data_IF_955834382905
#
_entry.id   IF_955834382905
#
_cell.length_a   1.000
_cell.length_b   1.000
_cell.length_c   1.000
_cell.angle_alpha   90.00
_cell.angle_beta   90.00
_cell.angle_gamma   90.00
#
_symmetry.space_group_name_H-M   'P 1'
#
loop_
_entity.id
_entity.type
_entity.pdbx_description
1 polymer ?
#
# COMPACT_ATOMS: atom_id res chain seq x y z
N UNK A 1 -20.59 16.37 -38.49
CA UNK A 1 -19.64 16.90 -38.08
C UNK A 1 -18.83 18.19 -38.60
N UNK A 2 -18.81 19.64 -38.18
CA UNK A 2 -18.17 20.46 -39.31
C UNK A 2 -16.94 20.35 -39.78
N UNK A 3 -16.65 20.77 -40.48
CA UNK A 3 -14.93 20.45 -40.57
C UNK A 3 -14.42 21.98 -40.17
N UNK A 4 -13.11 21.66 -39.05
CA UNK A 4 -12.43 22.73 -38.61
C UNK A 4 -12.00 23.42 -40.14
N UNK A 5 -11.44 24.71 -39.91
CA UNK A 5 -10.90 25.55 -40.59
C UNK A 5 -9.23 25.34 -40.71
N UNK A 6 -8.93 26.04 -41.88
CA UNK A 6 -7.01 25.59 -41.83
C UNK A 6 -6.64 26.72 -40.87
N UNK A 7 -7.75 27.94 -40.54
CA UNK A 7 -7.12 28.61 -39.62
C UNK A 7 -7.37 28.31 -38.08
N UNK A 8 -8.05 27.66 -38.11
CA UNK A 8 -8.34 27.00 -36.60
C UNK A 8 -7.52 25.57 -36.31
N UNK A 9 -7.32 24.89 -37.17
CA UNK A 9 -6.29 23.63 -36.97
C UNK A 9 -4.55 24.58 -36.52
N UNK A 10 -4.72 25.73 -37.40
CA UNK A 10 -3.35 26.48 -37.15
C UNK A 10 -3.04 27.08 -35.99
N UNK A 11 -4.18 27.63 -35.07
CA UNK A 11 -4.20 28.39 -34.35
C UNK A 11 -4.74 27.78 -33.04
N UNK A 12 -5.02 26.59 -33.07
CA UNK A 12 -5.47 25.63 -31.86
C UNK A 12 -4.67 25.60 -31.29
N UNK A 13 -3.50 25.39 -31.05
CA UNK A 13 -2.09 25.44 -30.41
C UNK A 13 -2.08 26.50 -29.56
N UNK A 14 -2.43 27.32 -29.68
CA UNK A 14 -2.68 29.17 -28.55
C UNK A 14 -3.61 28.64 -27.89
N UNK A 15 -4.70 27.99 -28.23
CA UNK A 15 -5.92 28.19 -27.76
C UNK A 15 -5.69 27.05 -26.54
N UNK A 16 -5.37 26.02 -26.97
CA UNK A 16 -4.95 25.04 -25.95
C UNK A 16 -3.84 25.41 -24.94
N UNK A 17 -2.58 25.98 -25.03
CA UNK A 17 -1.75 27.14 -24.03
C UNK A 17 -2.37 27.75 -23.33
N UNK A 18 -3.65 28.73 -23.57
CA UNK A 18 -4.23 29.10 -23.10
C UNK A 18 -5.20 28.45 -22.07
N UNK A 19 -6.04 27.60 -22.28
CA UNK A 19 -7.08 26.46 -21.83
C UNK A 19 -6.20 25.69 -20.60
N UNK A 20 -5.04 25.37 -20.85
CA UNK A 20 -4.28 24.59 -19.71
C UNK A 20 -3.71 25.52 -18.74
N UNK A 21 -3.49 26.97 -19.12
CA UNK A 21 -2.98 28.25 -18.46
C UNK A 21 -3.81 28.04 -16.85
N UNK A 22 -5.38 28.37 -17.59
CA UNK A 22 -6.57 28.31 -17.20
C UNK A 22 -7.13 27.67 -16.18
N UNK A 23 -6.53 26.01 -16.59
CA UNK A 23 -7.18 25.10 -15.90
C UNK A 23 -6.49 24.88 -14.14
N UNK A 24 -5.51 25.57 -14.19
CA UNK A 24 -5.01 25.43 -12.71
C UNK A 24 -4.13 26.81 -12.34
N UNK A 25 -4.71 27.62 -12.99
CA UNK A 25 -3.90 29.25 -12.64
C UNK A 25 -5.46 29.87 -12.15
N UNK A 26 -5.33 30.42 -10.67
CA UNK A 26 -6.69 31.69 -10.72
C UNK A 26 -6.43 33.18 -11.11
N UNK A 27 -7.55 33.58 -11.92
CA UNK A 27 -7.37 35.01 -12.41
C UNK A 27 -6.83 36.20 -11.63
N UNK A 28 -7.60 36.16 -10.35
CA UNK A 28 -6.99 36.94 -9.09
C UNK A 28 -6.89 35.97 -7.70
N UNK A 29 -5.59 36.46 -7.18
CA UNK A 29 -5.57 35.91 -5.54
C UNK A 29 -5.66 37.05 -4.69
N UNK A 30 -7.21 36.98 -4.21
CA UNK A 30 -7.21 38.23 -3.06
C UNK A 30 -6.53 37.35 -1.72
N UNK A 31 -5.61 38.32 -0.79
CA UNK A 31 -5.06 37.77 0.45
C UNK A 31 -6.35 38.46 1.66
N UNK A 32 -7.24 37.17 2.27
CA UNK A 32 -8.08 37.66 3.14
C UNK A 32 -7.35 36.91 4.50
N UNK A 33 -7.49 38.02 5.34
CA UNK A 33 -6.67 38.08 7.15
C UNK A 33 -7.17 36.82 7.80
N UNK A 34 -8.40 36.57 7.37
CA UNK A 34 -9.23 35.97 8.35
C UNK A 34 -9.50 34.45 8.24
N UNK A 35 -9.12 34.04 6.59
CA UNK A 35 -8.72 32.68 6.22
C UNK A 35 -7.55 32.43 6.46
N UNK A 36 -6.88 33.31 6.59
CA UNK A 36 -5.32 33.51 7.15
C UNK A 36 -4.91 32.96 8.51
N UNK A 37 -5.74 33.49 9.58
CA UNK A 37 -5.70 33.25 10.68
C UNK A 37 -6.06 32.02 11.08
N UNK A 38 -7.47 31.75 10.15
CA UNK A 38 -7.83 30.12 10.58
C UNK A 38 -7.17 29.29 10.26
N UNK A 39 -6.37 29.73 9.20
CA UNK A 39 -5.12 28.69 8.46
C UNK A 39 -3.53 28.46 9.60
N UNK A 40 -3.63 29.76 10.01
CA UNK A 40 -2.28 29.45 11.00
C UNK A 40 -2.84 28.87 12.11
N UNK A 41 -4.28 28.59 12.75
CA UNK A 41 -4.66 28.48 13.92
C UNK A 41 -5.08 26.82 14.08
N UNK A 42 -6.14 27.16 12.90
CA UNK A 42 -6.64 25.60 12.84
C UNK A 42 -5.90 24.71 12.27
N UNK A 43 -4.96 24.22 12.94
CA UNK A 43 -3.94 23.05 13.05
C UNK A 43 -4.71 21.66 13.06
N UNK A 44 -5.34 21.66 14.27
CA UNK A 44 -6.10 20.43 14.73
C UNK A 44 -7.07 20.28 13.91
N UNK A 45 -8.35 20.93 13.12
CA UNK A 45 -8.98 21.34 12.34
C UNK A 45 -8.20 20.08 10.90
N UNK A 46 -7.44 21.38 10.27
CA UNK A 46 -6.52 20.29 9.13
C UNK A 46 -6.26 19.21 9.65
N UNK A 47 -5.68 19.10 10.49
CA UNK A 47 -5.20 17.19 10.89
C UNK A 47 -6.36 16.67 10.80
N UNK A 48 -7.17 16.93 11.82
CA UNK A 48 -8.97 16.06 11.16
C UNK A 48 -9.25 15.79 9.69
N UNK A 49 -9.18 17.07 9.00
CA UNK A 49 -9.40 16.61 7.78
C UNK A 49 -9.22 15.78 6.88
N UNK A 50 -7.65 15.87 7.31
CA UNK A 50 -6.63 14.48 6.58
C UNK A 50 -6.99 13.73 7.18
N UNK A 51 -7.41 13.24 7.83
CA UNK A 51 -7.62 11.86 8.92
C UNK A 51 -9.09 11.18 7.90
N UNK A 52 -10.02 12.51 7.84
CA UNK A 52 -10.82 11.76 7.20
C UNK A 52 -11.24 11.77 5.84
N UNK A 53 -10.59 12.72 5.03
CA UNK A 53 -10.13 12.44 3.76
C UNK A 53 -9.47 10.83 3.62
N UNK A 54 -8.66 11.11 3.94
CA UNK A 54 -8.01 9.32 3.87
C UNK A 54 -8.46 8.42 4.38
N UNK A 55 -10.04 7.98 5.18
CA UNK A 55 -10.68 7.43 5.52
C UNK A 55 -11.89 7.35 4.28
N UNK A 56 -12.18 8.56 3.68
CA UNK A 56 -13.14 8.23 2.91
C UNK A 56 -12.61 7.58 1.19
N UNK A 57 -10.91 8.45 1.58
CA UNK A 57 -10.50 7.73 0.46
C UNK A 57 -9.85 6.04 0.25
N UNK A 58 -10.04 5.73 1.23
CA UNK A 58 -9.95 3.97 1.62
C UNK A 58 -11.17 3.61 1.35
N UNK A 59 -12.51 4.10 2.22
CA UNK A 59 -13.87 3.68 1.70
C UNK A 59 -14.33 3.53 0.30
N UNK A 60 -14.02 4.58 -0.44
CA UNK A 60 -14.25 4.74 -1.84
C UNK A 60 -13.48 3.47 -2.77
N UNK A 61 -12.81 3.55 -2.10
CA UNK A 61 -10.98 2.13 -2.58
C UNK A 61 -12.08 1.17 -2.37
N UNK A 62 -12.47 0.38 -1.23
CA UNK A 62 -13.03 -0.46 -0.96
C UNK A 62 -14.19 -1.02 -1.52
N UNK A 63 -15.00 -0.22 -1.45
CA UNK A 63 -16.48 0.16 -2.33
C UNK A 63 -16.30 -0.64 -3.76
N UNK A 64 -15.03 0.02 -4.35
CA UNK A 64 -15.41 -0.10 -6.13
C UNK A 64 -14.33 -1.66 -6.13
N UNK A 65 -13.25 -2.15 -5.20
CA UNK A 65 -12.69 -3.26 -4.99
C UNK A 65 -14.27 -4.17 -4.97
N UNK A 66 -14.56 -3.89 -3.96
CA UNK A 66 -16.19 -5.19 -3.55
C UNK A 66 -17.01 -4.93 -4.75
N UNK A 67 -17.50 -3.80 -5.71
CA UNK A 67 -18.20 -4.05 -6.71
C UNK A 67 -17.36 -4.37 -8.06
N UNK A 68 -16.00 -4.45 -8.20
CA UNK A 68 -15.56 -4.77 -8.96
C UNK A 68 -15.12 -6.50 -9.27
N UNK A 69 -15.02 -7.25 -7.69
CA UNK A 69 -14.97 -8.44 -7.14
C UNK A 69 -16.52 -9.25 -7.64
N UNK A 70 -17.73 -8.45 -7.03
CA UNK A 70 -18.90 -9.11 -7.47
C UNK A 70 -19.45 -8.97 -8.90
N UNK A 71 -18.90 -8.28 -9.49
CA UNK A 71 -19.02 -8.13 -11.21
C UNK A 71 -18.01 -9.54 -11.40
N UNK A 72 -17.11 -9.54 -11.55
CA UNK A 72 -16.04 -10.91 -11.92
C UNK A 72 -16.73 -11.96 -10.88
N UNK A 73 -17.39 -12.32 -10.76
CA UNK A 73 -18.02 -13.11 -9.61
C UNK A 73 -19.40 -13.67 -10.55
N UNK A 74 -19.87 -12.65 -10.81
CA UNK A 74 -21.20 -12.77 -11.96
C UNK A 74 -20.70 -13.61 -13.11
N UNK A 75 -19.58 -12.33 -14.03
CA UNK A 75 -18.76 -12.79 -15.30
C UNK A 75 -18.47 -14.67 -14.91
N UNK A 76 -17.91 -14.89 -13.84
CA UNK A 76 -17.26 -16.31 -13.65
C UNK A 76 -18.79 -17.21 -13.82
N UNK A 77 -19.64 -16.73 -13.11
CA UNK A 77 -20.67 -17.67 -13.15
C UNK A 77 -21.30 -17.67 -14.27
N UNK A 78 -21.61 -16.33 -15.37
CA UNK A 78 -22.45 -16.62 -16.81
C UNK A 78 -21.44 -17.69 -16.74
N UNK A 79 -19.58 -17.66 -17.32
CA UNK A 79 -18.91 -18.15 -17.98
C UNK A 79 -19.42 -19.74 -17.59
N UNK A 80 -19.27 -20.14 -16.39
CA UNK A 80 -19.89 -21.78 -16.22
C UNK A 80 -20.95 -21.93 -16.35
N UNK A 81 -22.08 -21.08 -16.40
CA UNK A 81 -23.33 -21.56 -16.77
C UNK A 81 -23.18 -21.75 -18.12
N UNK A 82 -22.55 -20.84 -19.21
CA UNK A 82 -22.25 -20.87 -20.92
C UNK A 82 -21.60 -22.21 -21.01
N UNK A 83 -20.38 -22.84 -20.61
CA UNK A 83 -19.67 -23.98 -20.68
C UNK A 83 -21.01 -25.01 -20.30
N UNK A 84 -21.05 -25.18 -19.17
CA UNK A 84 -22.32 -26.04 -18.82
C UNK A 84 -23.59 -26.47 -19.72
N UNK A 85 -24.18 -25.24 -20.40
CA UNK A 85 -25.26 -25.18 -21.55
C UNK A 85 -24.29 -25.86 -22.87
N UNK A 86 -23.16 -25.68 -23.16
CA UNK A 86 -22.50 -26.33 -23.86
C UNK A 86 -22.07 -27.78 -24.29
N UNK A 87 -21.83 -27.37 -22.80
CA UNK A 87 -21.48 -29.59 -22.69
C UNK A 87 -22.69 -29.85 -22.84
N UNK A 88 -23.61 -29.73 -22.21
CA UNK A 88 -24.82 -30.21 -22.10
C UNK A 88 -24.93 -30.58 -23.70
N UNK A 89 -25.40 -29.32 -24.85
CA UNK A 89 -25.56 -29.64 -25.99
C UNK A 89 -24.80 -30.43 -26.85
N UNK A 90 -23.43 -30.51 -26.54
CA UNK A 90 -22.65 -31.60 -26.91
C UNK A 90 -22.94 -32.91 -26.97
N UNK A 91 -23.38 -33.19 -25.48
CA UNK A 91 -23.81 -34.41 -25.39
C UNK A 91 -25.29 -34.99 -25.76
N UNK A 92 -25.98 -34.27 -25.69
CA UNK A 92 -27.03 -33.86 -26.36
C UNK A 92 -27.13 -34.92 -27.53
N UNK A 93 -25.88 -33.59 -28.52
CA UNK A 93 -25.79 -34.19 -30.20
C UNK A 93 -25.16 -35.75 -29.80
N UNK A 94 -24.33 -36.02 -29.19
CA UNK A 94 -23.71 -37.29 -28.88
C UNK A 94 -24.31 -38.46 -28.85
N UNK A 95 -25.70 -38.33 -27.88
CA UNK A 95 -26.55 -39.45 -27.42
C UNK A 95 -27.49 -39.26 -28.87
N UNK A 96 -27.19 -38.63 -30.00
CA UNK A 96 -28.29 -38.58 -31.21
C UNK A 96 -30.12 -37.90 -30.91
N UNK A 97 -30.15 -37.54 -30.31
CA UNK A 97 -31.30 -36.77 -29.75
C UNK A 97 -31.78 -35.57 -30.61
N UNK A 98 -30.89 -35.23 -30.82
CA UNK A 98 -30.73 -33.74 -31.12
C UNK A 98 -31.59 -33.15 -32.74
N UNK A 99 -32.72 -33.24 -32.61
CA UNK A 99 -33.83 -32.46 -33.40
C UNK A 99 -33.27 -31.11 -33.55
N UNK A 100 -32.57 -30.37 -34.39
CA UNK A 100 -31.91 -29.20 -34.12
C UNK A 100 -33.71 -27.93 -34.41
N UNK A 101 -33.51 -26.61 -33.94
CA UNK A 101 -33.54 -26.11 -34.51
C UNK A 101 -32.81 -24.56 -34.13
N UNK A 102 -32.27 -24.17 -34.84
CA UNK A 102 -31.46 -23.09 -35.11
C UNK A 102 -31.84 -21.40 -35.15
N UNK A 103 -32.44 -21.08 -33.89
CA UNK A 103 -32.85 -19.59 -33.90
C UNK A 103 -31.99 -18.69 -33.53
N UNK A 104 -30.94 -18.45 -33.61
CA UNK A 104 -30.93 -17.14 -33.69
C UNK A 104 -31.46 -16.00 -33.01
N UNK A 105 -31.43 -15.65 -31.60
CA UNK A 105 -32.62 -14.36 -31.18
C UNK A 105 -31.63 -13.69 -30.18
N UNK A 106 -31.01 -12.91 -30.96
CA UNK A 106 -30.04 -11.84 -29.72
C UNK A 106 -31.19 -11.13 -29.03
N UNK A 107 -31.68 -11.83 -28.20
CA UNK A 107 -32.16 -11.05 -27.25
C UNK A 107 -31.68 -9.98 -26.03
N UNK A 108 -31.29 -8.91 -26.39
CA UNK A 108 -30.82 -7.52 -25.77
C UNK A 108 -31.51 -7.96 -24.38
N UNK A 109 -30.94 -8.29 -23.32
CA UNK A 109 -31.94 -8.36 -22.05
C UNK A 109 -30.70 -6.67 -21.45
N UNK A 110 -31.48 -6.02 -21.75
CA UNK A 110 -31.42 -4.60 -20.35
C UNK A 110 -32.09 -4.74 -19.42
N UNK A 111 -31.29 -5.26 -18.15
CA UNK A 111 -31.74 -5.66 -16.83
C UNK A 111 -31.39 -4.43 -16.35
N UNK A 112 -31.87 -3.08 -16.14
CA UNK A 112 -32.40 -2.03 -15.24
C UNK A 112 -33.15 -2.79 -14.23
N UNK A 113 -32.20 -3.57 -13.22
CA UNK A 113 -32.59 -3.97 -11.79
C UNK A 113 -32.39 -2.76 -11.14
N UNK A 114 -33.72 -1.82 -10.29
CA UNK A 114 -33.93 -1.03 -9.58
C UNK A 114 -33.23 -1.30 -8.01
N UNK A 115 -32.44 -0.78 -7.29
CA UNK A 115 -31.93 -1.22 -5.56
C UNK A 115 -33.78 -0.49 -5.07
N UNK A 116 -34.05 -1.48 -4.70
CA UNK A 116 -34.75 -1.26 -3.58
C UNK A 116 -34.18 -2.12 -2.17
N UNK A 117 -33.63 -0.71 -1.30
CA UNK A 117 -33.24 -2.04 -0.14
C UNK A 117 -33.67 -2.61 0.88
N UNK A 118 -33.19 -3.67 1.44
CA UNK A 118 -33.39 -4.02 2.80
C UNK A 118 -32.15 -4.21 3.57
N UNK A 119 -31.98 -3.37 4.09
CA UNK A 119 -30.19 -3.52 4.76
C UNK A 119 -30.87 -4.56 6.17
N UNK A 120 -30.66 -6.28 5.51
CA UNK A 120 -30.35 -7.10 6.62
C UNK A 120 -29.84 -6.50 8.07
N UNK A 121 -29.78 -5.95 8.21
CA UNK A 121 -29.10 -5.79 9.56
C UNK A 121 -28.53 -6.74 10.54
N UNK A 122 -27.17 -7.01 10.37
CA UNK A 122 -26.25 -8.28 10.75
C UNK A 122 -26.61 -7.65 12.51
N UNK A 123 -27.18 -8.43 13.21
CA UNK A 123 -27.29 -8.78 14.50
C UNK A 123 -26.40 -9.53 15.46
N UNK A 124 -25.11 -8.70 15.41
CA UNK A 124 -23.83 -9.59 15.87
C UNK A 124 -24.21 -10.65 16.77
N UNK A 125 -23.00 -11.32 17.29
CA UNK A 125 -23.30 -13.24 18.37
C UNK A 125 -23.61 -12.22 19.69
N UNK A 126 -24.56 -12.27 20.03
CA UNK A 126 -24.79 -12.41 21.58
C UNK A 126 -23.59 -13.15 22.47
N UNK A 127 -22.83 -12.39 22.92
CA UNK A 127 -21.83 -12.63 24.00
C UNK A 127 -22.54 -12.91 25.57
N UNK A 128 -23.28 -13.83 25.87
CA UNK A 128 -23.91 -13.88 26.86
C UNK A 128 -23.52 -15.67 27.23
N UNK A 129 -22.72 -15.48 27.84
CA UNK A 129 -22.12 -16.76 28.01
C UNK A 129 -20.75 -16.38 29.04
N UNK A 130 -21.53 -15.65 30.11
CA UNK A 130 -20.69 -15.44 31.33
C UNK A 130 -20.39 -16.95 31.84
N UNK A 131 -19.08 -17.27 31.62
CA UNK A 131 -18.30 -18.20 31.70
C UNK A 131 -18.41 -18.10 33.39
N UNK A 132 -18.90 -18.93 34.39
CA UNK A 132 -18.46 -19.13 35.81
C UNK A 132 -17.06 -19.53 36.09
N UNK A 133 -16.60 -19.27 36.73
CA UNK A 133 -15.37 -20.09 37.65
C UNK A 133 -16.49 -21.39 38.29
N UNK A 134 -15.70 -22.30 37.40
CA UNK A 134 -15.67 -23.93 38.15
C UNK A 134 -13.78 -23.96 38.31
N UNK A 135 -13.90 -23.69 39.66
CA UNK A 135 -12.73 -23.90 40.21
C UNK A 135 -13.20 -25.54 40.42
N UNK A 136 -12.75 -26.52 39.78
CA UNK A 136 -12.92 -28.21 40.78
C UNK A 136 -11.53 -28.97 39.99
N UNK A 137 -10.94 -28.73 41.17
CA UNK A 137 -9.60 -29.53 41.58
C UNK A 137 -9.85 -30.87 40.81
N UNK A 138 -9.47 -31.16 39.85
CA UNK A 138 -8.63 -32.60 39.53
C UNK A 138 -7.37 -32.79 39.87
N UNK A 139 -7.05 -33.00 40.90
CA UNK A 139 -5.09 -33.58 41.00
C UNK A 139 -5.32 -35.03 40.48
N UNK A 140 -3.75 -35.35 39.86
CA UNK A 140 -3.73 -36.51 39.60
C UNK A 140 -3.63 -36.82 38.49
N UNK A 141 -2.22 -37.15 38.25
CA UNK A 141 -1.62 -38.03 36.83
C UNK A 141 -1.16 -37.18 35.89
N UNK A 142 -0.17 -36.35 36.12
CA UNK A 142 1.54 -36.02 35.24
C UNK A 142 2.16 -34.91 35.44
N UNK A 143 3.18 -35.82 36.31
CA UNK A 143 4.43 -34.35 37.06
C UNK A 143 5.34 -34.23 35.50
N UNK A 144 4.43 -33.65 34.35
CA UNK A 144 5.22 -32.99 33.16
C UNK A 144 5.54 -31.35 33.97
N UNK A 145 7.12 -31.26 34.91
CA UNK A 145 7.33 -30.11 35.22
C UNK A 145 7.03 -29.12 34.13
N UNK A 146 7.00 -27.98 34.58
CA UNK A 146 6.45 -26.82 33.60
C UNK A 146 8.42 -25.95 33.08
N UNK A 147 8.65 -26.28 31.72
CA UNK A 147 9.54 -26.20 31.16
C UNK A 147 10.16 -24.19 31.24
N UNK A 148 9.26 -23.50 31.70
CA UNK A 148 8.99 -22.54 32.13
C UNK A 148 9.54 -21.61 33.83
N UNK A 149 11.07 -21.72 33.89
CA UNK A 149 11.04 -20.81 35.46
C UNK A 149 10.22 -19.51 35.46
N UNK A 150 9.38 -19.69 36.79
CA UNK A 150 8.56 -18.34 37.21
C UNK A 150 9.34 -17.79 38.05
N UNK A 151 8.94 -16.14 37.82
CA UNK A 151 9.93 -15.35 38.26
C UNK A 151 9.28 -14.39 38.86
N UNK A 152 8.74 -14.14 40.15
CA UNK A 152 7.85 -13.42 40.76
C UNK A 152 8.67 -12.35 41.35
N UNK A 153 8.39 -10.80 40.96
CA UNK A 153 8.89 -9.95 41.24
C UNK A 153 7.73 -9.15 42.51
N UNK A 154 7.86 -9.15 43.72
CA UNK A 154 6.84 -8.56 44.45
C UNK A 154 7.37 -6.99 45.05
N UNK A 155 6.82 -5.91 44.78
CA UNK A 155 6.60 -4.55 44.80
C UNK A 155 6.25 -4.05 46.23
N UNK A 156 6.84 -3.37 46.57
CA UNK A 156 6.34 -2.41 47.88
C UNK A 156 5.30 -2.48 48.43
N UNK A 157 4.25 -2.34 47.51
CA UNK A 157 3.08 -1.87 47.28
C UNK A 157 1.70 -2.97 47.03
N UNK A 158 2.23 -4.51 47.38
CA UNK A 158 1.91 -5.96 46.92
C UNK A 158 1.02 -6.01 45.67
N UNK A 159 1.36 -4.75 44.78
CA UNK A 159 1.03 -5.32 43.39
C UNK A 159 2.02 -6.58 42.92
N UNK A 160 1.62 -7.15 42.41
CA UNK A 160 2.02 -8.17 41.34
C UNK A 160 2.19 -7.93 39.84
N UNK A 161 2.43 -7.84 39.51
CA UNK A 161 2.96 -7.99 37.60
C UNK A 161 3.50 -9.16 37.31
N UNK A 162 3.15 -9.75 36.56
CA UNK A 162 3.23 -10.42 35.67
C UNK A 162 4.18 -10.27 34.62
N UNK A 163 5.38 -10.76 34.84
CA UNK A 163 6.26 -10.49 33.50
C UNK A 163 6.55 -11.49 32.31
N UNK A 164 5.26 -11.74 31.26
CA UNK A 164 6.07 -12.87 30.51
C UNK A 164 7.01 -12.73 29.72
N UNK A 165 8.42 -12.76 29.72
CA UNK A 165 9.36 -12.62 28.75
C UNK A 165 9.22 -13.25 27.41
N UNK A 166 8.34 -12.70 26.76
CA UNK A 166 8.29 -13.04 25.09
C UNK A 166 9.28 -13.46 23.99
N UNK A 167 10.02 -14.63 24.51
CA UNK A 167 10.97 -15.65 23.63
C UNK A 167 11.13 -15.00 22.24
N UNK A 168 11.90 -14.48 21.43
CA UNK A 168 11.79 -14.38 20.26
C UNK A 168 11.19 -15.70 19.53
N UNK A 169 10.62 -15.44 18.90
CA UNK A 169 10.40 -16.58 17.91
C UNK A 169 11.16 -17.46 17.06
N UNK A 170 12.39 -18.14 17.03
CA UNK A 170 13.37 -18.19 16.50
C UNK A 170 12.73 -18.87 15.30
N UNK A 171 11.38 -19.53 14.81
CA UNK A 171 11.27 -20.22 13.37
C UNK A 171 10.86 -19.02 12.76
N UNK A 172 11.53 -18.85 12.18
CA UNK A 172 11.28 -17.52 10.88
C UNK A 172 10.72 -18.14 9.24
N UNK A 173 10.92 -19.37 9.40
CA UNK A 173 9.81 -19.95 8.36
C UNK A 173 8.35 -20.42 8.68
N UNK A 174 7.55 -20.85 9.98
CA UNK A 174 6.41 -20.51 10.53
C UNK A 174 6.11 -19.11 10.17
N UNK A 175 6.67 -18.59 10.85
CA UNK A 175 6.10 -16.75 10.56
C UNK A 175 5.84 -16.07 9.44
N UNK A 176 6.81 -16.52 8.70
CA UNK A 176 6.29 -16.17 7.76
C UNK A 176 5.82 -16.86 6.24
N UNK A 177 5.55 -18.39 6.52
CA UNK A 177 4.51 -18.97 6.08
C UNK A 177 2.96 -18.60 6.31
N UNK A 178 2.88 -18.53 7.64
CA UNK A 178 1.27 -17.74 8.22
C UNK A 178 1.43 -16.39 7.70
N UNK A 179 2.30 -15.72 7.43
CA UNK A 179 2.19 -14.37 7.09
C UNK A 179 1.84 -14.31 5.58
N UNK A 180 2.18 -15.12 4.81
CA UNK A 180 2.39 -15.63 3.50
C UNK A 180 3.11 -15.17 2.27
N UNK A 181 4.92 -14.63 3.68
CA UNK A 181 5.94 -13.91 2.87
C UNK A 181 6.54 -15.38 2.61
N UNK A 182 7.75 -15.08 1.20
CA UNK A 182 8.66 -16.07 0.37
C UNK A 182 9.98 -15.44 1.11
N UNK A 183 10.44 -15.79 1.70
CA UNK A 183 12.22 -15.83 2.36
C UNK A 183 12.62 -15.70 0.99
N UNK A 184 12.82 -16.75 0.67
CA UNK A 184 13.56 -16.85 -0.71
C UNK A 184 13.71 -15.35 -1.73
N UNK A 185 12.38 -14.61 -1.21
CA UNK A 185 13.08 -13.50 -2.45
C UNK A 185 12.65 -12.28 -1.43
N UNK A 186 13.36 -12.40 -0.18
CA UNK A 186 13.30 -11.33 1.11
C UNK A 186 14.78 -10.12 0.22
N UNK A 187 16.22 -11.07 0.26
CA UNK A 187 17.24 -10.30 0.04
C UNK A 187 16.79 -9.34 -1.30
N UNK A 188 16.19 -9.93 -2.38
CA UNK A 188 15.97 -9.32 -3.60
C UNK A 188 14.83 -7.97 -3.49
N UNK A 189 13.82 -8.39 -2.70
CA UNK A 189 12.84 -6.90 -2.75
C UNK A 189 13.59 -6.49 -1.80
N UNK A 190 14.36 -6.22 -0.54
CA UNK A 190 15.48 -5.68 0.27
C UNK A 190 16.50 -4.67 -0.51
N UNK A 191 16.88 -5.29 -1.80
CA UNK A 191 17.91 -4.64 -2.20
C UNK A 191 17.26 -3.79 -3.44
N UNK A 192 15.65 -4.09 -4.03
CA UNK A 192 14.86 -3.26 -4.46
C UNK A 192 14.60 -1.65 -4.41
N UNK A 193 14.13 -2.28 -2.34
CA UNK A 193 13.21 -1.26 -1.91
C UNK A 193 14.75 -0.38 -1.75
N UNK A 194 15.94 -0.62 -1.63
CA UNK A 194 17.47 0.50 -1.45
C UNK A 194 16.87 1.21 -2.16
N UNK A 195 17.26 0.41 -3.55
CA UNK A 195 17.69 1.08 -4.82
C UNK A 195 16.39 2.26 -5.10
N UNK A 196 15.13 2.20 -4.58
CA UNK A 196 14.30 2.62 -5.00
C UNK A 196 14.52 4.08 -3.94
N UNK A 197 14.88 3.93 -2.75
CA UNK A 197 15.10 4.82 -1.79
C UNK A 197 15.92 5.46 -2.31
N UNK A 198 17.40 5.01 -2.61
CA UNK A 198 18.19 5.86 -3.31
C UNK A 198 17.73 6.73 -4.64
N UNK A 199 17.01 6.09 -5.57
CA UNK A 199 16.43 6.77 -6.40
C UNK A 199 15.88 8.29 -6.17
N UNK A 200 14.98 7.54 -5.01
CA UNK A 200 13.62 8.28 -4.16
C UNK A 200 14.75 9.69 -3.59
N UNK A 201 15.72 9.55 -2.58
CA UNK A 201 16.95 10.43 -1.97
C UNK A 201 17.60 11.26 -2.60
N UNK A 202 17.44 10.78 -4.49
CA UNK A 202 18.37 11.68 -5.70
C UNK A 202 17.35 12.85 -6.26
N UNK A 203 15.93 12.43 -6.31
CA UNK A 203 15.04 13.04 -6.44
C UNK A 203 14.97 14.17 -5.82
N UNK A 204 14.52 13.83 -4.80
CA UNK A 204 14.61 14.89 -4.19
C UNK A 204 15.86 15.88 -3.26
N UNK A 205 17.06 15.40 -3.76
CA UNK A 205 18.11 16.25 -3.28
C UNK A 205 18.74 16.22 -2.54
N UNK A 206 18.34 15.15 -1.15
CA UNK A 206 18.45 14.95 0.16
C UNK A 206 19.45 13.76 -0.24
N UNK A 207 20.35 13.48 -1.40
CA UNK A 207 21.49 12.47 -1.17
C UNK A 207 22.55 13.21 -0.09
N UNK A 208 23.35 12.40 0.44
CA UNK A 208 24.17 12.65 1.41
C UNK A 208 25.50 13.03 0.96
N UNK A 209 25.46 14.35 0.20
CA UNK A 209 26.51 14.98 0.00
C UNK A 209 27.96 14.32 -0.23
N UNK A 210 28.91 13.99 -0.52
CA UNK A 210 29.96 13.46 0.23
C UNK A 210 30.69 14.36 1.32
N UNK A 211 30.80 13.85 2.38
CA UNK A 211 30.87 14.71 3.28
C UNK A 211 31.93 15.55 3.36
N UNK A 212 32.24 16.55 2.84
CA UNK A 212 32.56 17.95 2.72
C UNK A 212 34.34 17.72 3.29
N UNK A 213 35.26 17.49 2.42
CA UNK A 213 36.73 17.37 2.80
C UNK A 213 36.74 18.71 3.93
N UNK A 214 37.19 18.34 5.14
CA UNK A 214 37.66 19.43 6.13
C UNK A 214 38.50 19.74 5.20
N UNK A 215 38.33 21.32 5.54
CA UNK A 215 39.68 22.34 5.26
C UNK A 215 40.43 21.95 5.78
N UNK A 216 41.50 21.80 4.96
CA UNK A 216 43.11 21.26 5.48
C UNK A 216 43.49 22.89 6.40
N UNK A 217 43.25 23.30 7.82
CA UNK A 217 43.51 24.57 8.44
C UNK A 217 45.27 24.64 7.70
N UNK A 218 45.29 25.85 7.58
CA UNK A 218 46.59 26.35 6.95
C UNK A 218 47.70 25.75 7.96
N UNK A 219 48.98 24.62 7.66
CA UNK A 219 49.39 24.27 8.24
C UNK A 219 50.96 24.15 6.96
N UNK A 220 51.75 24.39 7.85
CA UNK A 220 53.39 24.18 7.23
C UNK A 220 53.00 22.71 6.25
N UNK A 221 53.12 22.24 4.97
CA UNK A 221 53.83 21.31 4.80
C UNK A 221 54.75 20.73 5.27
N UNK A 222 55.18 19.61 6.39
CA UNK A 222 56.63 19.13 6.81
C UNK A 222 57.62 18.83 5.64
N UNK A 223 58.57 18.79 6.15
CA UNK A 223 59.56 18.49 5.67
C UNK A 223 59.70 17.32 4.32
N UNK A 224 58.47 16.14 5.29
CA UNK A 224 58.46 15.12 3.94
C UNK A 224 57.21 15.08 3.16
N UNK A 225 56.80 15.76 3.39
CA UNK A 225 55.69 15.92 2.86
C UNK A 225 55.74 16.93 1.65
N UNK A 226 56.77 18.19 1.68
CA UNK A 226 57.79 19.14 0.72
C UNK A 226 58.39 18.32 0.14
N UNK A 227 59.54 17.41 0.37
CA UNK A 227 59.92 16.90 -0.36
C UNK A 227 59.09 15.62 -1.47
N UNK A 228 58.24 15.15 -0.90
CA UNK A 228 57.20 14.26 -1.78
C UNK A 228 56.35 15.23 -2.83
N UNK A 229 56.36 16.47 -2.81
CA UNK A 229 55.23 17.41 -3.67
C UNK A 229 56.79 17.71 -4.62
N UNK A 230 57.56 17.96 -4.26
CA UNK A 230 58.78 18.55 -5.11
C UNK A 230 59.26 17.04 -6.17
N UNK A 231 59.17 16.04 -5.51
CA UNK A 231 59.31 14.69 -6.39
C UNK A 231 58.52 14.69 -7.50
N UNK A 232 56.90 14.90 -6.96
CA UNK A 232 55.88 14.86 -7.84
C UNK A 232 56.17 15.90 -9.11
N UNK A 233 56.40 17.38 -8.41
CA UNK A 233 56.71 18.29 -9.66
C UNK A 233 57.75 17.79 -10.52
N UNK A 234 58.59 17.11 -9.77
CA UNK A 234 59.95 17.16 -10.97
C UNK A 234 59.54 15.97 -11.71
N UNK A 235 59.00 15.06 -11.47
CA UNK A 235 58.45 13.52 -11.94
C UNK A 235 57.23 14.24 -13.17
N UNK A 236 56.65 15.35 -12.74
CA UNK A 236 55.48 16.21 -14.02
C UNK A 236 56.63 16.65 -14.79
N UNK A 237 57.29 17.87 -14.44
CA UNK A 237 58.38 18.16 -15.32
C UNK A 237 59.05 17.14 -16.05
N UNK A 238 59.33 16.11 -15.88
CA UNK A 238 60.16 15.10 -16.41
C UNK A 238 59.19 14.29 -17.46
N UNK A 239 57.76 14.35 -17.32
CA UNK A 239 56.95 13.58 -18.15
C UNK A 239 56.67 14.58 -19.38
N UNK A 240 56.92 15.73 -19.12
CA UNK A 240 56.68 16.77 -20.69
C UNK A 240 58.27 16.63 -21.20
#
# INVERSE_FOLDING_TARGET
>A
MAVKTNREILTAGKNYKQKAAKKFGADEVTFDKDSRLEYLTGFHKRKLDRQKKAKDYIQEQERKIKLEERAKLRENKKKVLEKQLADFKQAMKDVGDYVGEEEDEDEDKDAEEQDEGEAEEWTGFSDDQEDKNDEQENDDSSSVKPILKKYVQTYLDDTTVDIEPLEPNDNFEYLAELNNVKLQKSEQILDQSIERAKKYAKFLGVEDKPKSKKNKKFRYLTKNERRQNQRKADNNKRRK
#
